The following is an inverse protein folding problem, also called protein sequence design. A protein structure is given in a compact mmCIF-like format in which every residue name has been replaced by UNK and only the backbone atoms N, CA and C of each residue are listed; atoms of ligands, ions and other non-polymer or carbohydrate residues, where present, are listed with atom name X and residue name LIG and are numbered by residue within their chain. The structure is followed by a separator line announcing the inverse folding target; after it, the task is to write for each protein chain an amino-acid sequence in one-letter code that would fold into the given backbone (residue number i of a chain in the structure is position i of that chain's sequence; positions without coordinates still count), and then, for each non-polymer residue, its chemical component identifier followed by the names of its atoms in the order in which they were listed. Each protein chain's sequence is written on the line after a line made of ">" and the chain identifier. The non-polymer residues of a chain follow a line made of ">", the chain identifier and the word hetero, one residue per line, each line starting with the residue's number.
data_IF_413565966983
#
_entry.id   IF_413565966983
#
_cell.length_a   1.000
_cell.length_b   1.000
_cell.length_c   1.000
_cell.angle_alpha   90.00
_cell.angle_beta   90.00
_cell.angle_gamma   90.00
#
_symmetry.space_group_name_H-M   'P 1'
#
loop_
_entity.id
_entity.type
_entity.pdbx_description
1 polymer ?
#
# COMPACT_ATOMS: atom_id res chain seq x y z
N UNK A 1 -4.77 -25.66 2.06
CA UNK A 1 -4.47 -24.23 2.00
C UNK A 1 -6.00 -23.23 2.03
N UNK A 2 -5.93 -23.47 0.62
CA UNK A 2 -7.50 -22.80 0.72
C UNK A 2 -8.54 -22.72 1.81
N UNK A 3 -8.60 -24.08 2.33
CA UNK A 3 -9.35 -24.18 3.31
C UNK A 3 -9.06 -23.84 4.74
N UNK A 4 -7.87 -23.60 5.24
CA UNK A 4 -7.56 -22.91 5.90
C UNK A 4 -7.24 -21.51 6.21
N UNK A 5 -7.52 -20.75 4.59
CA UNK A 5 -7.50 -19.41 4.55
C UNK A 5 -9.19 -19.28 4.33
N UNK A 6 -9.90 -20.36 4.43
CA UNK A 6 -11.72 -20.02 4.45
C UNK A 6 -12.11 -18.99 3.27
N UNK A 7 -10.98 -19.87 1.72
CA UNK A 7 -11.25 -19.05 0.50
C UNK A 7 -11.61 -20.65 -0.69
N UNK A 8 -12.24 -20.09 -1.59
CA UNK A 8 -12.19 -21.33 -3.01
C UNK A 8 -10.83 -21.43 -3.48
N UNK A 9 -10.73 -22.57 -4.00
CA UNK A 9 -9.37 -22.80 -4.73
C UNK A 9 -9.30 -22.48 -5.77
N UNK A 10 -10.16 -21.97 -6.67
CA UNK A 10 -10.30 -20.67 -7.46
C UNK A 10 -9.25 -19.52 -6.83
N UNK A 11 -10.10 -19.01 -5.74
CA UNK A 11 -9.63 -17.73 -5.45
C UNK A 11 -7.77 -17.84 -5.26
N UNK A 12 -7.36 -19.37 -4.34
CA UNK A 12 -6.26 -19.64 -3.91
C UNK A 12 -5.63 -19.98 -5.53
N UNK A 13 -6.17 -19.85 -6.26
CA UNK A 13 -4.83 -20.30 -7.82
C UNK A 13 -5.05 -18.97 -8.06
N UNK A 14 -5.78 -17.79 -8.14
CA UNK A 14 -5.51 -16.48 -8.80
C UNK A 14 -4.74 -16.13 -8.55
N UNK A 15 -4.54 -15.63 -6.28
CA UNK A 15 -3.26 -15.51 -5.71
C UNK A 15 -2.37 -15.96 -6.14
N UNK A 16 -2.00 -16.96 -6.27
CA UNK A 16 -0.93 -17.74 -6.27
C UNK A 16 -0.33 -17.22 -8.02
N UNK A 17 -1.24 -16.79 -8.84
CA UNK A 17 -0.61 -15.96 -10.59
C UNK A 17 -0.41 -14.87 -10.24
N UNK A 18 -0.50 -14.51 -9.21
CA UNK A 18 -0.34 -12.99 -8.84
C UNK A 18 -1.61 -12.11 -9.38
N UNK A 19 -2.92 -12.30 -9.60
CA UNK A 19 -4.10 -12.09 -10.46
C UNK A 19 -4.35 -10.61 -9.34
N UNK A 20 -3.77 -9.09 -9.50
CA UNK A 20 -3.93 -7.98 -8.75
C UNK A 20 -5.32 -7.39 -8.18
N UNK A 21 -6.50 -8.46 -8.90
CA UNK A 21 -8.01 -8.29 -8.55
C UNK A 21 -8.73 -9.08 -7.66
N UNK A 22 -7.34 -10.19 -7.05
CA UNK A 22 -7.68 -10.48 -5.21
C UNK A 22 -7.71 -10.04 -4.37
N UNK A 23 -8.48 -9.50 -3.52
CA UNK A 23 -8.75 -8.51 -2.21
C UNK A 23 -7.29 -8.88 -1.48
N UNK A 24 -7.23 -7.64 -1.16
CA UNK A 24 -6.12 -8.15 -0.05
C UNK A 24 -5.87 -9.16 1.34
N UNK A 25 -7.00 -8.72 1.96
CA UNK A 25 -7.29 -9.34 2.89
C UNK A 25 -7.25 -11.36 3.09
N UNK A 26 -7.40 -12.03 1.31
CA UNK A 26 -6.79 -13.14 1.18
C UNK A 26 -5.94 -13.30 1.36
N UNK A 27 -5.12 -12.06 0.72
CA UNK A 27 -2.93 -12.49 0.79
C UNK A 27 -2.87 -12.68 2.19
N UNK A 28 -3.09 -11.77 2.94
CA UNK A 28 -3.50 -11.37 4.19
C UNK A 28 -3.52 -12.99 5.05
N UNK A 29 -4.35 -13.56 4.80
CA UNK A 29 -5.04 -14.97 5.45
C UNK A 29 -3.91 -15.85 4.76
N UNK A 30 -3.52 -15.70 3.62
CA UNK A 30 -2.20 -16.79 3.47
C UNK A 30 -1.22 -16.34 4.20
N UNK A 31 -0.86 -15.35 4.43
CA UNK A 31 0.42 -14.83 5.32
C UNK A 31 0.17 -15.20 6.59
N UNK A 32 -0.88 -14.98 7.21
CA UNK A 32 -1.28 -15.88 8.34
C UNK A 32 -1.05 -17.34 8.85
N UNK A 33 -1.73 -17.72 7.90
CA UNK A 33 -1.78 -19.43 7.28
C UNK A 33 -0.23 -19.96 7.55
N UNK A 34 0.38 -19.12 6.73
CA UNK A 34 2.07 -19.56 6.77
C UNK A 34 2.70 -19.07 7.64
N UNK A 35 2.45 -18.20 9.06
CA UNK A 35 3.40 -17.47 9.69
C UNK A 35 3.74 -16.31 9.40
N UNK A 36 3.49 -15.67 8.49
CA UNK A 36 4.39 -14.55 8.00
C UNK A 36 3.90 -13.47 8.17
N UNK A 37 3.10 -13.07 9.31
CA UNK A 37 2.40 -12.28 9.58
C UNK A 37 2.96 -10.50 9.40
N UNK A 38 4.52 -10.64 10.19
CA UNK A 38 5.28 -9.83 9.77
C UNK A 38 5.82 -8.90 8.03
N UNK A 39 5.60 -10.25 7.43
CA UNK A 39 5.88 -9.76 5.99
C UNK A 39 4.63 -8.84 5.63
N UNK A 40 4.10 -8.59 5.93
CA UNK A 40 2.89 -7.75 5.97
C UNK A 40 2.95 -6.19 5.66
N UNK A 41 4.00 -5.84 7.33
CA UNK A 41 3.99 -4.80 7.56
C UNK A 41 5.44 -4.35 6.65
N UNK A 42 6.53 -5.04 6.10
CA UNK A 42 7.43 -4.89 5.17
C UNK A 42 6.61 -4.44 3.76
N UNK A 43 4.99 -5.01 3.22
CA UNK A 43 4.55 -5.11 2.29
C UNK A 43 3.82 -3.84 1.81
N UNK A 44 3.22 -3.47 3.13
CA UNK A 44 2.71 -1.89 3.12
C UNK A 44 3.36 -0.44 3.58
N UNK A 45 4.51 -0.88 3.55
CA UNK A 45 5.74 0.22 4.23
C UNK A 45 6.28 1.30 3.56
N UNK A 46 5.60 2.42 3.00
CA UNK A 46 5.93 3.60 2.06
C UNK A 46 6.85 3.40 1.20
N UNK A 47 8.10 3.14 1.95
CA UNK A 47 9.36 3.00 1.99
C UNK A 47 9.36 2.24 0.64
N UNK A 48 8.95 1.24 0.44
CA UNK A 48 8.71 -0.11 -0.41
C UNK A 48 7.47 0.60 -1.62
N UNK A 49 6.81 1.25 -1.37
CA UNK A 49 5.89 1.90 -2.34
C UNK A 49 6.43 3.06 -3.63
N UNK A 50 7.27 2.53 -4.38
CA UNK A 50 7.69 3.65 -5.50
C UNK A 50 6.78 4.23 -6.48
N UNK A 51 5.87 3.41 -6.60
CA UNK A 51 4.74 3.25 -7.38
C UNK A 51 3.39 5.16 -6.72
N UNK A 52 3.36 4.54 -5.23
CA UNK A 52 2.77 5.28 -4.33
C UNK A 52 3.39 6.74 -4.31
N UNK A 53 4.55 6.56 -4.13
CA UNK A 53 5.73 7.64 -3.77
C UNK A 53 5.85 8.77 -5.33
N UNK A 54 5.38 7.93 -6.14
CA UNK A 54 5.39 8.34 -7.74
C UNK A 54 4.58 9.46 -7.91
N UNK A 55 3.30 8.57 -7.33
CA UNK A 55 1.58 9.66 -8.05
C UNK A 55 1.47 10.67 -6.44
N UNK A 56 2.17 10.21 -5.50
CA UNK A 56 2.18 11.25 -4.07
C UNK A 56 2.42 12.86 -5.28
N UNK A 57 4.23 12.99 -5.31
CA UNK A 57 5.05 13.68 -5.62
C UNK A 57 4.06 13.98 -7.37
N UNK A 58 3.13 13.60 -8.44
CA UNK A 58 2.59 13.66 -9.37
C UNK A 58 1.27 14.88 -8.77
N UNK A 59 0.99 14.79 -7.66
CA UNK A 59 -0.33 15.33 -6.97
C UNK A 59 0.34 16.74 -6.52
N UNK A 60 1.48 16.84 -6.69
CA UNK A 60 2.08 18.02 -5.91
C UNK A 60 1.78 19.49 -6.66
N UNK A 61 1.62 20.57 -6.02
CA UNK A 61 1.23 21.61 -7.17
C UNK A 61 3.01 22.01 -7.82
N UNK A 62 2.47 22.29 -9.14
CA UNK A 62 4.32 22.60 -9.73
C UNK A 62 4.64 23.84 -9.33
N UNK A 63 3.50 24.97 -8.61
CA UNK A 63 4.55 26.56 -8.09
C UNK A 63 4.37 26.22 -6.39
N UNK A 64 5.60 25.95 -5.76
CA UNK A 64 4.86 26.61 -4.28
C UNK A 64 5.40 28.63 -4.34
N UNK A 65 3.86 28.54 -4.02
CA UNK A 65 4.07 30.54 -3.76
C UNK A 65 4.66 30.40 -2.50
N UNK A 66 6.08 31.12 -2.29
CA UNK A 66 6.60 31.67 -1.28
C UNK A 66 6.09 32.39 -0.28
N UNK A 67 5.09 32.11 1.14
CA UNK A 67 4.52 33.17 1.39
C UNK A 67 5.11 34.60 1.65
N UNK A 68 4.37 35.62 0.93
CA UNK A 68 5.12 37.31 0.81
C UNK A 68 5.38 37.30 2.15
N UNK A 69 7.11 37.57 2.33
CA UNK A 69 7.49 38.33 3.20
C UNK A 69 6.94 39.61 3.12
N UNK A 70 6.45 40.23 4.12
CA UNK A 70 5.76 41.54 4.01
C UNK A 70 4.41 41.48 5.05
N UNK A 71 4.49 40.81 6.31
CA UNK A 71 3.84 40.68 7.30
C UNK A 71 4.62 41.40 7.50
N UNK A 72 4.66 43.02 8.09
CA UNK A 72 5.45 43.69 9.39
C UNK A 72 4.61 43.36 10.17
N UNK A 73 5.24 42.41 11.07
CA UNK A 73 4.72 42.73 12.83
C UNK A 73 5.73 43.25 13.56
N UNK A 74 5.13 44.34 13.35
CA UNK A 74 5.34 45.36 14.75
C UNK A 74 4.72 44.72 16.15
N UNK A 75 4.91 44.18 16.46
CA UNK A 75 4.44 43.80 18.26
C UNK A 75 5.46 44.72 19.30
#
# INVERSE_FOLDING_TARGET
>A
MAERMLVSLQTLQRLEAGDPTVGLAVLAAALFVLGMTQRLENLVAPESDPAGTAEEISRLPRNAHAPRDGADLDF
#
